data_IF_388659787476
#
_entry.id   IF_388659787476
#
_cell.length_a   1.000
_cell.length_b   1.000
_cell.length_c   1.000
_cell.angle_alpha   90.00
_cell.angle_beta   90.00
_cell.angle_gamma   90.00
#
_symmetry.space_group_name_H-M   'P 1'
#
loop_
_entity.id
_entity.type
_entity.pdbx_description
1 polymer ?
#
# COMPACT_ATOMS: atom_id res chain seq x y z
N UNK A 1 -35.87 11.47 6.25
CA UNK A 1 -34.45 11.53 6.30
C UNK A 1 -33.56 10.32 5.62
N UNK A 2 -34.21 9.09 5.43
CA UNK A 2 -33.41 7.38 4.62
C UNK A 2 -32.62 8.27 3.08
N UNK A 3 -34.04 9.10 2.63
CA UNK A 3 -33.39 9.47 1.13
C UNK A 3 -32.35 10.57 1.12
N UNK A 4 -31.99 11.40 2.06
CA UNK A 4 -30.80 12.61 1.96
C UNK A 4 -29.62 12.26 2.58
N UNK A 5 -29.68 10.68 3.48
CA UNK A 5 -28.69 9.64 3.94
C UNK A 5 -27.93 9.21 3.18
N UNK A 6 -29.08 8.63 2.32
CA UNK A 6 -28.31 8.18 0.88
C UNK A 6 -27.79 8.93 0.16
N UNK A 7 -27.81 10.34 0.10
CA UNK A 7 -27.84 10.75 -0.98
C UNK A 7 -26.21 11.10 -0.64
N UNK A 8 -26.02 11.68 0.69
CA UNK A 8 -24.56 11.67 1.44
C UNK A 8 -23.46 10.93 1.38
N UNK A 9 -24.41 9.45 1.22
CA UNK A 9 -23.50 8.08 1.12
C UNK A 9 -22.61 8.07 -0.43
N UNK A 10 -23.66 8.52 -1.24
CA UNK A 10 -23.45 8.78 -2.61
C UNK A 10 -22.38 9.20 -3.00
N UNK A 11 -22.52 10.42 -2.28
CA UNK A 11 -21.33 11.78 -2.70
C UNK A 11 -19.95 11.40 -2.09
N UNK A 12 -20.08 10.62 -1.02
CA UNK A 12 -18.47 10.59 -0.36
C UNK A 12 -18.01 9.57 -0.57
N UNK A 13 -18.80 8.55 -1.32
CA UNK A 13 -18.19 7.28 -2.36
C UNK A 13 -17.43 7.97 -3.91
N UNK A 14 -18.08 9.26 -4.36
CA UNK A 14 -17.76 9.58 -5.80
C UNK A 14 -16.60 10.42 -5.47
N UNK A 15 -16.03 11.10 -4.02
CA UNK A 15 -15.00 12.17 -3.58
C UNK A 15 -13.66 10.94 -3.36
N UNK A 16 -13.71 9.69 -2.91
CA UNK A 16 -12.54 8.59 -2.89
C UNK A 16 -11.79 8.61 -4.29
N UNK A 17 -12.84 8.39 -5.51
CA UNK A 17 -12.21 7.77 -7.12
C UNK A 17 -11.63 9.30 -7.36
N UNK A 18 -11.87 10.44 -6.76
CA UNK A 18 -11.37 11.60 -7.60
C UNK A 18 -9.77 11.77 -7.15
N UNK A 19 -9.13 10.90 -6.36
CA UNK A 19 -7.65 11.10 -6.05
C UNK A 19 -6.80 10.39 -6.81
N UNK A 20 -7.35 9.69 -7.84
CA UNK A 20 -6.53 8.89 -9.08
C UNK A 20 -5.80 9.91 -10.38
N UNK A 21 -4.44 10.11 -10.49
CA UNK A 21 -4.09 10.69 -10.99
C UNK A 21 -2.95 10.43 -11.83
N UNK A 22 -2.66 10.90 -13.27
CA UNK A 22 -1.72 10.43 -14.32
C UNK A 22 -0.28 10.59 -13.80
N UNK A 23 0.78 10.37 -13.52
CA UNK A 23 1.97 10.46 -13.91
C UNK A 23 2.47 11.05 -15.10
N UNK A 24 3.09 12.29 -15.13
CA UNK A 24 3.93 13.18 -16.45
C UNK A 24 4.95 11.87 -16.69
N UNK A 25 5.52 12.00 -17.97
CA UNK A 25 6.01 11.05 -18.44
C UNK A 25 7.80 11.15 -18.01
N UNK A 26 8.09 12.06 -17.54
CA UNK A 26 9.32 12.76 -17.17
C UNK A 26 9.53 12.19 -15.37
N UNK A 27 8.48 12.26 -14.72
CA UNK A 27 8.74 12.02 -13.44
C UNK A 27 8.77 10.66 -13.27
N UNK A 28 8.17 9.54 -14.19
CA UNK A 28 8.22 7.99 -14.04
C UNK A 28 9.75 7.38 -14.45
N UNK A 29 10.73 8.60 -14.56
CA UNK A 29 12.48 8.08 -13.76
C UNK A 29 12.63 7.78 -12.27
N UNK A 30 11.53 8.85 -11.87
CA UNK A 30 12.16 8.67 -10.19
C UNK A 30 11.02 7.64 -10.04
N UNK A 31 9.71 7.05 -10.40
CA UNK A 31 9.37 5.66 -10.10
C UNK A 31 10.14 4.44 -10.34
N UNK A 32 10.97 4.43 -11.05
CA UNK A 32 12.09 3.71 -11.93
C UNK A 32 13.12 3.94 -10.95
N UNK A 33 13.45 4.18 -10.46
CA UNK A 33 14.76 4.53 -9.87
C UNK A 33 14.45 2.96 -8.90
N UNK A 34 15.87 2.07 -8.59
CA UNK A 34 16.02 1.32 -7.80
C UNK A 34 16.12 1.30 -6.18
N UNK A 35 15.87 2.31 -5.88
CA UNK A 35 15.27 2.23 -4.91
C UNK A 35 14.09 2.36 -4.25
N UNK A 36 13.05 2.51 -5.49
CA UNK A 36 12.14 2.39 -5.48
C UNK A 36 11.32 0.99 -5.93
N UNK A 37 12.18 0.28 -6.44
CA UNK A 37 11.80 -0.97 -6.40
C UNK A 37 11.21 -1.81 -5.89
N UNK A 38 10.12 -2.90 -6.30
CA UNK A 38 9.57 -3.57 -5.14
C UNK A 38 9.95 -4.75 -4.65
N UNK A 39 10.58 -4.53 -3.28
CA UNK A 39 11.57 -5.62 -2.99
C UNK A 39 12.40 -5.38 -1.80
N UNK A 40 12.95 -6.13 -1.11
CA UNK A 40 13.98 -6.11 -0.10
C UNK A 40 15.66 -5.87 -0.75
N UNK A 41 16.17 -4.86 -0.03
CA UNK A 41 17.85 -4.78 0.22
C UNK A 41 18.49 -6.13 0.56
N UNK A 42 19.34 -6.27 0.69
CA UNK A 42 19.91 -7.80 1.76
C UNK A 42 19.94 -7.06 2.99
N UNK A 43 20.50 -5.67 3.01
CA UNK A 43 20.25 -5.03 4.79
C UNK A 43 18.76 -4.82 5.47
N UNK A 44 17.99 -4.72 4.06
CA UNK A 44 16.47 -4.24 4.59
C UNK A 44 15.77 -5.60 4.83
N UNK A 45 16.49 -6.39 4.71
CA UNK A 45 15.87 -7.92 4.71
C UNK A 45 16.16 -8.54 6.03
N UNK A 46 17.27 -8.16 6.90
CA UNK A 46 17.27 -8.89 8.78
C UNK A 46 16.88 -7.58 9.26
N UNK A 47 16.32 -6.07 8.44
CA UNK A 47 15.31 -5.54 9.64
C UNK A 47 14.06 -5.47 9.19
N UNK A 48 13.66 -6.01 8.64
CA UNK A 48 12.71 -6.63 8.20
C UNK A 48 11.94 -7.58 9.14
N UNK A 49 12.84 -8.51 9.11
CA UNK A 49 13.13 -9.96 9.34
C UNK A 49 12.77 -9.47 11.32
N UNK A 50 13.91 -8.32 11.89
CA UNK A 50 13.71 -7.79 13.04
C UNK A 50 12.15 -7.74 13.45
N UNK A 51 11.74 -6.64 12.34
CA UNK A 51 10.52 -5.94 12.92
C UNK A 51 9.32 -6.76 12.35
N UNK A 52 9.15 -7.83 11.41
CA UNK A 52 8.40 -9.03 11.58
C UNK A 52 7.87 -9.36 13.12
N UNK A 53 9.16 -10.02 13.54
CA UNK A 53 9.50 -10.90 15.10
C UNK A 53 9.02 -10.20 16.05
N UNK A 54 9.52 -8.99 16.20
CA UNK A 54 9.31 -8.24 17.20
C UNK A 54 7.55 -7.32 17.09
N UNK A 55 7.01 -7.25 16.20
CA UNK A 55 6.00 -5.92 15.67
C UNK A 55 4.84 -7.01 15.29
N UNK A 56 4.88 -7.87 14.22
CA UNK A 56 4.19 -8.46 13.18
C UNK A 56 3.37 -8.35 12.41
N UNK A 57 4.01 -6.44 12.41
CA UNK A 57 3.80 -6.22 11.40
C UNK A 57 4.02 -6.44 9.95
N UNK A 58 3.97 -7.33 9.15
CA UNK A 58 4.25 -7.67 7.91
C UNK A 58 3.02 -7.59 7.01
N UNK A 59 2.45 -6.51 6.56
CA UNK A 59 1.25 -6.72 5.73
C UNK A 59 2.04 -6.55 4.20
N UNK A 60 1.79 -6.90 3.30
CA UNK A 60 1.79 -7.04 1.99
C UNK A 60 2.64 -7.50 1.57
N UNK A 61 3.84 -8.35 2.32
CA UNK A 61 4.94 -9.04 1.99
C UNK A 61 4.83 -10.88 2.18
N UNK A 62 5.57 -11.69 1.22
CA UNK A 62 4.70 -12.84 1.72
C UNK A 62 6.15 -13.19 2.49
N UNK A 63 5.86 -13.66 3.21
CA UNK A 63 6.31 -13.96 4.51
C UNK A 63 6.08 -15.83 4.55
N UNK A 64 7.40 -17.03 4.10
CA UNK A 64 6.94 -17.96 3.94
C UNK A 64 7.03 -18.63 5.43
N UNK A 65 6.87 -17.71 6.90
CA UNK A 65 6.94 -18.71 8.21
C UNK A 65 5.98 -18.37 9.17
N UNK A 66 5.17 -19.03 9.09
CA UNK A 66 3.93 -19.35 9.94
C UNK A 66 2.94 -18.08 10.50
N UNK A 67 2.74 -17.03 9.41
CA UNK A 67 1.52 -16.10 9.92
C UNK A 67 0.38 -16.30 8.97
N UNK A 68 -0.86 -16.26 9.86
CA UNK A 68 -1.84 -15.99 8.55
C UNK A 68 -1.87 -14.96 7.37
N UNK A 69 -1.30 -15.32 6.38
CA UNK A 69 -0.62 -14.51 5.11
C UNK A 69 -2.30 -13.78 4.59
N UNK A 70 -2.64 -12.98 5.11
CA UNK A 70 -3.99 -12.56 4.55
C UNK A 70 -3.29 -11.51 3.35
N UNK A 71 -3.71 -11.86 2.26
CA UNK A 71 -3.64 -11.04 0.75
C UNK A 71 -4.30 -9.45 1.10
#
# INVERSE_FOLDING_TARGET
MRTRSKLVLFFGVLVMFYSCQAVKPYQRSYLNDSSMQMGLSKSGAIENYAQTIREGASGARGKSSGGCGCN
#
